data_IF_011290407405
#
_entry.id   IF_011290407405
#
_cell.length_a   1.000
_cell.length_b   1.000
_cell.length_c   1.000
_cell.angle_alpha   90.00
_cell.angle_beta   90.00
_cell.angle_gamma   90.00
#
_symmetry.space_group_name_H-M   'P 1'
#
loop_
_entity.id
_entity.type
_entity.pdbx_description
1 polymer ?
#
# COMPACT_ATOMS: atom_id res chain seq x y z
N UNK A 1 -2.80 11.00 -10.79
CA UNK A 1 -3.36 12.35 -11.37
C UNK A 1 -4.61 11.91 -12.49
N UNK A 2 -5.27 13.20 -12.08
CA UNK A 2 -6.92 13.76 -12.46
C UNK A 2 -7.19 13.62 -11.32
N UNK A 3 -6.83 13.30 -10.01
CA UNK A 3 -7.37 12.92 -8.44
C UNK A 3 -7.17 14.59 -7.72
N UNK A 4 -8.63 14.25 -7.21
CA UNK A 4 -8.47 16.38 -6.05
C UNK A 4 -7.41 16.32 -6.00
N UNK A 5 -6.68 14.89 -5.31
CA UNK A 5 -5.50 15.17 -4.42
C UNK A 5 -4.28 16.01 -5.17
N UNK A 6 -4.23 15.96 -6.51
CA UNK A 6 -3.49 16.64 -7.16
C UNK A 6 -3.41 17.80 -7.27
N UNK A 7 -4.30 18.57 -7.50
CA UNK A 7 -4.68 20.04 -7.21
C UNK A 7 -4.49 20.45 -6.04
N UNK A 8 -4.73 19.54 -4.56
CA UNK A 8 -4.79 19.87 -3.34
C UNK A 8 -3.08 19.87 -2.88
N UNK A 9 -2.42 18.73 -3.47
CA UNK A 9 -1.37 18.78 -3.21
C UNK A 9 -0.26 20.30 -3.78
N UNK A 10 -0.15 20.32 -5.21
CA UNK A 10 -0.04 21.95 -5.65
C UNK A 10 -0.32 22.71 -5.40
N UNK A 11 -1.22 23.41 -4.52
CA UNK A 11 -1.88 24.10 -4.06
C UNK A 11 -1.23 24.04 -2.80
N UNK A 12 -1.18 22.89 -2.00
CA UNK A 12 -0.21 23.10 -0.86
C UNK A 12 1.46 24.06 -1.20
N UNK A 13 1.97 22.84 -2.19
CA UNK A 13 3.64 23.38 -2.51
C UNK A 13 3.45 25.11 -2.93
N UNK A 14 2.40 25.80 -3.67
CA UNK A 14 2.99 27.17 -3.53
C UNK A 14 2.28 28.11 -2.62
N UNK A 15 1.48 27.17 -1.53
CA UNK A 15 1.43 27.84 -0.44
C UNK A 15 2.70 27.77 0.91
N UNK A 16 3.69 26.64 0.05
CA UNK A 16 4.84 26.36 1.68
C UNK A 16 5.74 27.20 1.18
N UNK A 17 6.53 27.78 1.95
CA UNK A 17 8.02 28.16 1.96
C UNK A 17 9.15 27.20 2.17
N UNK A 18 8.59 26.00 2.48
CA UNK A 18 9.93 25.56 2.36
C UNK A 18 9.21 23.88 2.18
N UNK A 19 10.41 23.38 1.04
CA UNK A 19 9.55 21.82 0.57
C UNK A 19 10.92 20.62 0.69
N UNK A 20 10.05 19.69 1.45
CA UNK A 20 10.78 18.42 2.02
C UNK A 20 10.79 17.49 1.15
N UNK A 21 11.52 16.83 0.60
CA UNK A 21 10.95 15.87 -1.00
C UNK A 21 12.25 14.66 -1.05
N UNK A 22 10.81 13.44 -1.17
CA UNK A 22 11.42 12.34 -1.03
C UNK A 22 12.67 11.29 -1.89
N UNK A 23 12.55 12.50 -3.11
CA UNK A 23 13.79 11.94 -4.37
C UNK A 23 13.83 13.07 -5.53
N UNK A 24 15.19 12.93 -5.90
CA UNK A 24 15.69 14.00 -6.45
C UNK A 24 14.58 14.40 -8.07
N UNK A 25 13.62 13.44 -8.38
CA UNK A 25 13.33 13.82 -9.62
C UNK A 25 11.81 14.61 -8.75
N UNK A 26 11.47 14.34 -7.40
CA UNK A 26 10.29 15.37 -6.78
C UNK A 26 11.05 17.10 -6.95
N UNK A 27 12.34 17.18 -6.29
CA UNK A 27 12.75 18.16 -6.50
C UNK A 27 13.27 18.68 -7.59
N UNK A 28 13.47 18.38 -8.49
CA UNK A 28 13.04 18.70 -10.01
C UNK A 28 11.86 19.68 -10.16
N UNK A 29 10.85 18.91 -9.66
CA UNK A 29 9.25 19.11 -10.39
C UNK A 29 8.85 19.83 -9.82
N UNK A 30 9.42 20.50 -8.27
CA UNK A 30 8.99 21.23 -6.96
C UNK A 30 9.68 22.73 -8.03
N UNK A 31 10.87 22.54 -8.20
CA UNK A 31 11.63 23.78 -8.63
C UNK A 31 10.99 24.19 -9.68
N UNK A 32 10.59 23.01 -10.79
CA UNK A 32 9.82 23.58 -12.28
C UNK A 32 8.10 23.83 -11.49
N UNK A 33 7.61 24.04 -11.21
CA UNK A 33 6.74 24.76 -10.50
C UNK A 33 7.00 25.79 -9.69
N UNK A 34 8.16 26.03 -9.96
CA UNK A 34 8.67 27.99 -9.77
C UNK A 34 8.91 28.19 -8.20
N UNK A 35 9.09 27.17 -7.47
CA UNK A 35 9.77 27.58 -5.73
C UNK A 35 11.43 27.07 -6.06
N UNK A 36 11.81 28.02 -5.21
CA UNK A 36 13.62 28.58 -5.32
C UNK A 36 14.14 26.96 -4.97
N UNK A 37 15.17 26.59 -5.48
CA UNK A 37 15.83 25.87 -4.89
C UNK A 37 16.51 26.13 -3.85
N UNK A 38 17.26 26.79 -3.39
CA UNK A 38 17.07 27.01 -2.24
C UNK A 38 16.53 26.39 -0.79
N UNK A 39 15.28 26.51 -1.35
CA UNK A 39 14.15 26.05 -0.21
C UNK A 39 13.59 24.61 -0.30
N UNK A 40 14.07 24.09 -1.18
CA UNK A 40 13.52 22.69 -1.54
C UNK A 40 14.98 21.82 -0.89
N UNK A 41 14.59 20.81 -0.18
CA UNK A 41 15.18 20.09 0.55
C UNK A 41 15.29 18.45 -0.31
N UNK A 42 16.04 17.54 0.01
CA UNK A 42 16.02 16.29 -0.45
C UNK A 42 16.13 15.32 0.84
N UNK A 43 15.26 15.27 1.44
CA UNK A 43 15.10 14.21 2.63
C UNK A 43 14.97 13.10 2.50
N UNK A 44 14.85 12.60 1.91
CA UNK A 44 14.00 10.82 1.87
C UNK A 44 12.72 10.63 2.12
N UNK A 45 12.02 9.18 2.43
CA UNK A 45 10.62 9.26 2.29
C UNK A 45 10.86 9.17 3.90
N UNK A 46 9.96 9.94 4.84
CA UNK A 46 9.43 10.37 5.95
C UNK A 46 9.61 9.19 6.45
N UNK A 47 8.12 8.38 5.55
CA UNK A 47 7.89 7.02 6.62
C UNK A 47 9.25 5.95 6.91
N UNK A 48 10.50 5.91 6.19
CA UNK A 48 11.65 5.51 6.20
C UNK A 48 11.93 5.30 7.47
N UNK A 49 12.50 6.25 7.94
CA UNK A 49 12.97 6.88 9.23
C UNK A 49 12.30 6.04 10.61
N UNK A 50 10.52 6.16 10.19
CA UNK A 50 9.94 5.13 11.34
C UNK A 50 10.18 4.05 11.07
N UNK A 51 10.19 3.39 9.91
CA UNK A 51 10.56 1.62 10.14
C UNK A 51 11.71 1.27 10.16
N UNK A 52 12.39 1.90 10.05
CA UNK A 52 14.19 1.36 10.51
C UNK A 52 14.06 2.25 11.98
N UNK A 53 13.34 2.91 12.87
CA UNK A 53 13.46 3.50 14.31
C UNK A 53 12.31 2.12 15.36
N UNK A 54 11.20 1.65 14.63
CA UNK A 54 10.17 0.47 15.16
C UNK A 54 11.04 -0.51 15.63
N UNK A 55 10.88 -1.00 16.47
CA UNK A 55 11.01 -2.65 17.17
C UNK A 55 9.76 -3.13 16.59
N UNK A 56 9.69 -4.09 15.39
CA UNK A 56 8.77 -4.54 14.45
C UNK A 56 8.72 -5.97 15.27
N UNK A 57 7.56 -6.21 15.38
CA UNK A 57 7.10 -7.81 16.13
C UNK A 57 8.43 -8.93 15.25
N UNK A 58 8.64 -10.10 16.07
CA UNK A 58 9.01 -11.26 15.65
C UNK A 58 7.88 -12.03 15.34
N UNK A 59 8.24 -12.88 14.23
CA UNK A 59 7.08 -13.78 13.53
C UNK A 59 6.29 -14.32 14.53
N UNK A 60 6.45 -14.76 15.91
CA UNK A 60 5.98 -15.56 16.76
C UNK A 60 4.93 -14.34 17.50
N UNK A 61 5.15 -13.14 17.73
CA UNK A 61 4.15 -12.45 18.19
C UNK A 61 3.52 -11.74 17.39
N UNK A 62 4.34 -11.55 16.16
CA UNK A 62 3.05 -11.13 14.97
C UNK A 62 2.28 -12.04 14.97
N UNK A 63 2.11 -13.02 14.24
CA UNK A 63 1.47 -14.17 14.49
C UNK A 63 0.15 -14.15 16.20
N UNK A 64 0.82 -14.29 16.84
CA UNK A 64 0.29 -13.83 17.91
C UNK A 64 -1.18 -12.82 18.21
N UNK A 65 -0.25 -11.71 17.87
CA UNK A 65 -1.25 -10.65 17.68
C UNK A 65 -2.12 -10.22 16.58
N UNK A 66 -2.08 -10.89 15.59
CA UNK A 66 -3.14 -11.08 14.17
C UNK A 66 -3.88 -12.37 14.76
N UNK A 67 -3.44 -12.97 15.43
CA UNK A 67 -4.53 -14.80 15.55
C UNK A 67 -4.40 -14.89 14.28
N UNK A 68 -3.46 -15.47 13.61
CA UNK A 68 -3.13 -15.86 12.50
C UNK A 68 -1.48 -16.76 12.20
N UNK A 69 -1.84 -17.84 11.94
CA UNK A 69 -0.48 -18.53 11.37
C UNK A 69 0.02 -18.13 10.13
N UNK A 70 1.44 -17.52 10.23
CA UNK A 70 1.78 -17.38 8.77
C UNK A 70 2.24 -19.27 7.74
N UNK A 71 2.27 -19.51 6.91
CA UNK A 71 2.67 -20.40 6.58
C UNK A 71 4.02 -20.69 5.40
N UNK A 72 3.91 -21.64 4.66
CA UNK A 72 5.33 -21.73 4.07
C UNK A 72 5.45 -20.26 2.77
N UNK A 73 4.42 -19.79 2.24
CA UNK A 73 4.34 -18.61 1.25
C UNK A 73 3.48 -17.81 2.01
N UNK A 74 3.66 -16.41 1.89
CA UNK A 74 2.38 -15.71 2.70
C UNK A 74 2.43 -14.20 1.90
N UNK A 75 1.54 -14.05 1.24
CA UNK A 75 1.11 -12.72 0.95
C UNK A 75 0.42 -11.57 1.43
N UNK A 76 0.83 -10.06 1.24
CA UNK A 76 -0.12 -9.25 1.88
C UNK A 76 -0.88 -8.90 0.46
N UNK A 77 -2.02 -8.61 0.76
CA UNK A 77 -3.03 -7.76 -0.25
C UNK A 77 -3.81 -6.61 0.09
N UNK A 78 -3.45 -5.88 -0.64
CA UNK A 78 -4.05 -4.41 0.10
C UNK A 78 -4.59 -3.46 -1.58
N UNK A 79 -5.61 -3.95 -1.62
CA UNK A 79 -6.32 -3.26 -3.26
C UNK A 79 -7.23 -2.37 -2.69
N UNK A 80 -7.56 -1.12 -3.38
CA UNK A 80 -8.07 0.22 -3.12
C UNK A 80 -9.04 0.12 -4.35
N UNK A 81 -10.51 0.85 -4.37
CA UNK A 81 -11.33 1.00 -5.38
C UNK A 81 -10.67 2.49 -6.29
N UNK A 82 -10.71 2.40 -7.27
CA UNK A 82 -10.15 3.62 -8.24
C UNK A 82 -11.28 4.58 -8.26
N UNK A 83 -11.00 5.77 -7.65
CA UNK A 83 -12.34 6.38 -7.73
C UNK A 83 -12.57 7.26 -9.08
N UNK A 84 -11.90 7.37 -9.86
CA UNK A 84 -12.38 7.63 -11.35
C UNK A 84 -12.47 6.58 -12.42
N UNK A 85 -12.54 5.41 -12.19
CA UNK A 85 -13.02 4.15 -13.14
C UNK A 85 -14.52 3.55 -12.10
N UNK A 86 -15.84 3.96 -13.05
CA UNK A 86 -16.85 3.79 -12.81
C UNK A 86 -17.28 1.72 -12.88
N UNK A 87 -17.23 0.93 -11.48
CA UNK A 87 -17.36 -0.01 -11.84
C UNK A 87 -16.65 -0.72 -12.40
N UNK A 88 -15.10 -0.47 -12.41
CA UNK A 88 -13.98 -1.42 -12.49
C UNK A 88 -13.55 -1.79 -11.29
N UNK A 89 -13.76 -1.92 -10.41
CA UNK A 89 -13.17 -1.73 -9.05
C UNK A 89 -13.74 -3.71 -8.76
N UNK A 90 -14.86 -3.72 -8.93
CA UNK A 90 -15.64 -5.38 -8.90
C UNK A 90 -14.39 -6.52 -9.82
N UNK A 91 -14.85 -5.88 -11.06
CA UNK A 91 -14.46 -6.60 -11.95
C UNK A 91 -12.70 -7.14 -11.53
N UNK A 92 -11.88 -6.22 -11.28
CA UNK A 92 -10.59 -6.14 -10.91
C UNK A 92 -10.11 -6.93 -9.82
N UNK A 93 -11.21 -6.95 -8.31
CA UNK A 93 -11.24 -7.46 -7.20
C UNK A 93 -11.57 -8.93 -7.35
N UNK A 94 -12.41 -9.65 -8.29
CA UNK A 94 -12.64 -10.68 -9.04
C UNK A 94 -11.58 -11.06 -9.35
N UNK A 95 -10.95 -11.15 -10.65
CA UNK A 95 -9.59 -11.56 -11.30
C UNK A 95 -8.76 -12.05 -10.12
N UNK A 96 -8.03 -10.79 -9.47
CA UNK A 96 -7.38 -10.91 -8.01
C UNK A 96 -7.91 -11.78 -6.81
N UNK A 97 -8.96 -12.01 -6.73
CA UNK A 97 -9.75 -13.22 -6.38
C UNK A 97 -9.40 -14.71 -6.73
N UNK A 98 -9.70 -14.49 -8.38
CA UNK A 98 -9.57 -15.71 -8.74
C UNK A 98 -8.17 -16.27 -8.92
N UNK A 99 -7.24 -15.60 -9.26
CA UNK A 99 -5.59 -16.04 -9.05
C UNK A 99 -5.29 -15.92 -8.00
N UNK A 100 -5.41 -15.28 -6.81
CA UNK A 100 -5.46 -16.26 -5.14
C UNK A 100 -5.36 -17.59 -4.85
N UNK A 101 -6.89 -17.88 -5.30
CA UNK A 101 -7.12 -18.93 -5.31
C UNK A 101 -6.63 -20.12 -5.72
N UNK A 102 -5.87 -19.71 -7.02
CA UNK A 102 -5.26 -21.31 -7.47
C UNK A 102 -3.67 -21.29 -6.61
N UNK A 103 -3.34 -20.55 -6.04
CA UNK A 103 -2.23 -20.33 -5.33
C UNK A 103 -2.13 -21.45 -3.83
N UNK A 104 -1.06 -22.62 -4.19
CA UNK A 104 -1.24 -23.65 -3.66
C UNK A 104 -0.18 -23.19 -2.19
N UNK A 105 -0.80 -23.54 -0.79
CA UNK A 105 0.31 -23.59 0.46
C UNK A 105 0.48 -22.42 0.20
N UNK A 106 -0.30 -21.04 0.10
CA UNK A 106 0.01 -19.88 0.60
C UNK A 106 -0.68 -19.25 1.65
N UNK A 107 -0.39 -18.49 2.60
CA UNK A 107 -1.42 -17.92 3.47
C UNK A 107 -1.48 -16.67 2.69
N UNK A 108 -2.89 -15.82 3.34
CA UNK A 108 -2.97 -14.87 2.39
C UNK A 108 -3.54 -13.67 3.50
N UNK A 109 -2.98 -12.52 3.75
CA UNK A 109 -3.74 -11.34 4.74
C UNK A 109 -4.23 -10.29 4.05
N UNK A 110 -5.24 -9.94 4.28
CA UNK A 110 -5.93 -8.94 3.35
C UNK A 110 -6.17 -8.02 4.37
N UNK A 111 -5.67 -6.63 4.08
CA UNK A 111 -6.26 -5.25 4.33
C UNK A 111 -7.12 -4.66 3.85
N UNK A 112 -8.31 -4.25 4.05
CA UNK A 112 -9.40 -3.74 3.98
C UNK A 112 -9.10 -2.62 3.14
N UNK A 113 -10.29 -2.31 1.97
CA UNK A 113 -9.88 -0.72 1.43
C UNK A 113 -10.22 0.41 2.63
N UNK A 114 -10.57 1.83 2.16
CA UNK A 114 -11.66 2.54 3.02
C UNK A 114 -12.64 2.02 2.71
N UNK A 115 -13.75 3.03 3.62
CA UNK A 115 -15.18 2.94 3.40
C UNK A 115 -15.97 3.75 2.88
N UNK A 116 -15.01 4.00 1.25
CA UNK A 116 -16.12 4.70 0.34
C UNK A 116 -16.80 4.03 -0.44
N UNK A 117 -17.70 4.24 -1.27
CA UNK A 117 -18.90 3.82 -1.54
C UNK A 117 -18.07 1.95 -2.33
N UNK A 118 -17.62 2.38 -3.16
CA UNK A 118 -17.03 0.91 -4.05
C UNK A 118 -16.09 0.07 -2.90
N UNK A 119 -15.37 0.36 -1.65
CA UNK A 119 -14.77 0.14 -1.03
C UNK A 119 -16.09 -0.92 -0.35
N UNK A 120 -17.52 -0.74 -0.40
CA UNK A 120 -17.96 -1.37 0.16
C UNK A 120 -18.28 -2.81 -0.99
N UNK A 121 -18.06 -2.65 -1.67
CA UNK A 121 -18.17 -4.35 -2.79
C UNK A 121 -16.96 -4.90 -2.28
N UNK A 122 -15.91 -4.15 -2.70
CA UNK A 122 -14.91 -5.05 -2.29
C UNK A 122 -14.54 -5.52 -0.67
N UNK A 123 -15.14 -4.89 0.01
CA UNK A 123 -15.42 -5.46 1.49
C UNK A 123 -15.52 -6.93 1.17
N UNK A 124 -16.90 -6.85 0.98
CA UNK A 124 -18.20 -7.79 0.58
C UNK A 124 -17.42 -8.94 -0.01
N UNK A 125 -16.71 -8.88 -0.91
CA UNK A 125 -15.94 -9.76 -1.93
C UNK A 125 -14.84 -10.43 -1.23
N UNK A 126 -13.54 -9.06 -0.16
CA UNK A 126 -12.91 -9.65 0.50
C UNK A 126 -13.72 -10.93 1.48
N UNK A 127 -14.44 -10.46 2.49
CA UNK A 127 -15.26 -11.29 3.35
C UNK A 127 -15.65 -12.67 2.99
N UNK A 128 -16.40 -12.51 2.25
CA UNK A 128 -16.81 -13.92 0.89
C UNK A 128 -15.66 -15.09 1.09
N UNK A 129 -14.99 -14.44 0.06
CA UNK A 129 -13.20 -15.32 -0.08
C UNK A 129 -12.44 -15.59 1.18
N UNK A 130 -12.65 -14.87 2.26
CA UNK A 130 -11.83 -14.92 3.78
C UNK A 130 -12.65 -16.23 4.46
N UNK A 131 -13.67 -16.24 4.55
CA UNK A 131 -14.63 -17.40 5.01
C UNK A 131 -14.92 -18.48 4.23
N UNK A 132 -13.89 -18.30 2.94
CA UNK A 132 -13.86 -19.77 1.99
C UNK A 132 -12.47 -20.59 1.76
N UNK A 133 -11.86 -19.55 2.66
CA UNK A 133 -10.01 -20.14 2.49
C UNK A 133 -9.66 -19.97 3.43
N UNK A 134 -9.28 -21.82 3.79
CA UNK A 134 -8.69 -21.96 5.51
C UNK A 134 -7.55 -21.11 5.69
N UNK A 135 -7.03 -20.57 4.49
CA UNK A 135 -5.52 -19.95 5.04
C UNK A 135 -5.50 -18.84 4.64
N UNK A 136 -6.91 -17.71 4.67
CA UNK A 136 -7.10 -16.51 4.04
C UNK A 136 -7.25 -15.95 5.73
N UNK A 137 -6.78 -14.45 6.00
CA UNK A 137 -7.93 -13.67 7.34
C UNK A 137 -7.67 -12.40 6.27
N UNK A 138 -9.03 -11.45 6.66
CA UNK A 138 -8.52 -9.98 6.85
C UNK A 138 -9.00 -9.08 8.17
N UNK A 139 -8.40 -8.11 7.44
CA UNK A 139 -8.04 -6.95 8.88
C UNK A 139 -9.10 -5.60 8.55
N UNK A 140 -9.60 -4.70 9.27
CA UNK A 140 -9.94 -3.62 8.93
C UNK A 140 -8.85 -2.37 8.55
N UNK A 141 -7.94 -2.97 10.27
CA UNK A 141 -6.47 -2.24 10.11
C UNK A 141 -5.64 -2.79 10.60
N UNK A 142 -4.34 -3.16 10.32
CA UNK A 142 -3.53 -3.93 11.17
C UNK A 142 -3.00 -2.86 11.81
N UNK A 143 -3.50 -1.43 11.95
CA UNK A 143 -2.00 -0.22 12.36
C UNK A 143 -0.98 -0.06 11.95
N UNK A 144 -0.14 0.34 12.45
CA UNK A 144 1.57 0.96 11.96
C UNK A 144 1.96 -0.41 12.03
N UNK A 145 2.36 -0.45 13.74
CA UNK A 145 3.64 -2.01 13.90
C UNK A 145 3.43 -3.03 13.46
N UNK A 146 1.57 -3.64 13.37
CA UNK A 146 1.30 -5.13 12.97
C UNK A 146 1.62 -5.21 11.26
N UNK A 147 0.90 -4.03 10.66
CA UNK A 147 1.22 -3.87 9.28
C UNK A 147 3.09 -3.83 8.54
N UNK A 148 3.77 -2.94 9.39
CA UNK A 148 5.45 -2.79 8.71
C UNK A 148 5.94 -4.35 9.29
N UNK A 149 5.30 -4.97 10.30
CA UNK A 149 5.87 -6.02 10.74
C UNK A 149 5.17 -7.49 9.74
N UNK A 150 3.81 -7.34 9.26
CA UNK A 150 3.57 -8.14 8.33
C UNK A 150 4.12 -7.81 7.29
N UNK A 151 4.55 -6.68 6.85
CA UNK A 151 5.76 -6.84 5.49
C UNK A 151 6.93 -7.20 6.51
N UNK A 152 7.97 -7.29 6.83
CA UNK A 152 8.64 -7.86 7.45
C UNK A 152 8.59 -9.36 7.24
N UNK A 153 7.85 -9.97 7.12
CA UNK A 153 7.17 -11.27 7.51
C UNK A 153 6.77 -12.37 6.12
N UNK A 154 5.87 -11.26 5.57
CA UNK A 154 5.09 -11.84 4.44
C UNK A 154 6.67 -11.66 2.65
N UNK A 155 6.31 -12.39 2.10
CA UNK A 155 6.97 -13.16 0.91
C UNK A 155 6.96 -12.10 -0.24
N UNK A 156 5.57 -10.88 -0.07
CA UNK A 156 5.33 -10.44 -1.20
C UNK A 156 4.13 -9.74 -0.62
N UNK A 157 4.00 -8.47 -1.82
CA UNK A 157 2.57 -7.47 -1.77
C UNK A 157 1.94 -7.58 -3.10
N UNK A 158 0.38 -7.57 -2.93
CA UNK A 158 0.10 -7.16 -4.08
C UNK A 158 -1.14 -6.16 -3.56
N UNK A 159 -1.26 -5.68 -4.84
CA UNK A 159 -2.41 -4.42 -4.48
C UNK A 159 -2.29 -3.33 -5.25
N UNK A 160 -2.48 -2.11 -5.21
CA UNK A 160 -1.94 -0.72 -5.59
C UNK A 160 -2.20 0.11 -4.80
N UNK A 161 -1.76 -0.27 -3.36
CA UNK A 161 -1.72 1.19 -2.11
C UNK A 161 -0.01 1.40 -2.85
N UNK A 162 -0.05 2.66 -2.50
CA UNK A 162 1.48 3.21 -2.12
C UNK A 162 2.28 2.46 -1.76
N UNK A 163 2.03 1.80 -0.20
CA UNK A 163 3.02 1.35 0.46
C UNK A 163 3.90 0.33 -0.34
N UNK A 164 3.08 -0.17 -1.19
CA UNK A 164 3.70 -1.37 -2.39
C UNK A 164 5.15 -0.54 -3.05
N UNK A 165 4.72 0.74 -3.43
CA UNK A 165 6.22 1.81 -3.97
C UNK A 165 6.77 2.12 -2.78
N UNK A 166 6.56 2.88 -1.52
CA UNK A 166 7.40 3.64 -0.92
C UNK A 166 7.78 3.08 0.57
N UNK A 167 7.29 1.94 1.41
CA UNK A 167 7.50 1.23 2.19
C UNK A 167 8.09 -0.54 2.29
N UNK A 168 7.81 -1.07 1.55
CA UNK A 168 7.76 -2.37 0.69
C UNK A 168 9.28 -2.54 0.57
N UNK A 169 9.62 -2.13 -0.68
CA UNK A 169 11.40 -1.77 -0.61
C UNK A 169 12.10 -1.93 0.02
N UNK A 170 11.64 -1.27 1.35
CA UNK A 170 12.94 -0.82 2.41
C UNK A 170 12.75 -2.76 3.44
N UNK A 171 12.07 -3.43 2.68
CA UNK A 171 12.16 -4.45 3.43
C UNK A 171 12.50 -5.61 2.81
N UNK A 172 13.55 -5.23 1.25
CA UNK A 172 13.74 -5.96 0.06
C UNK A 172 12.40 -7.28 -0.51
N UNK A 173 11.19 -6.59 -0.49
CA UNK A 173 10.30 -7.47 -1.00
C UNK A 173 9.58 -6.95 -2.27
N UNK A 174 9.52 -7.97 -2.85
CA UNK A 174 8.45 -7.29 -4.21
C UNK A 174 6.79 -6.99 -3.89
N UNK A 175 6.85 -5.97 -4.97
CA UNK A 175 5.29 -5.83 -5.20
C UNK A 175 4.90 -5.95 -6.37
N UNK A 176 3.22 -6.69 -6.29
CA UNK A 176 3.08 -6.68 -7.78
C UNK A 176 1.67 -5.60 -7.69
N UNK A 177 2.00 -4.68 -8.61
CA UNK A 177 1.45 -3.83 -8.79
C UNK A 177 -0.10 -3.95 -9.47
N UNK A 178 -1.16 -3.65 -9.02
CA UNK A 178 -2.29 -4.00 -10.23
C UNK A 178 -3.28 -2.57 -10.07
N UNK A 179 -3.49 -2.48 -11.97
CA UNK A 179 -3.68 -1.19 -12.50
C UNK A 179 -2.99 0.06 -12.39
N UNK A 180 -3.56 1.09 -12.67
CA UNK A 180 -2.96 2.24 -12.92
C UNK A 180 -3.07 3.13 -11.58
N UNK A 181 -3.58 3.00 -10.09
CA UNK A 181 -3.84 3.61 -9.08
C UNK A 181 -2.34 4.48 -8.97
N UNK A 182 -1.03 3.73 -9.21
CA UNK A 182 0.55 4.55 -8.51
C UNK A 182 1.21 5.01 -9.96
N UNK A 183 0.08 5.27 -11.34
CA UNK A 183 0.80 5.70 -12.69
C UNK A 183 1.43 6.86 -11.90
N UNK A 184 2.76 7.32 -12.37
CA UNK A 184 3.44 8.53 -12.52
C UNK A 184 4.39 8.92 -11.24
N UNK A 185 3.68 7.76 -10.62
CA UNK A 185 5.01 7.39 -9.19
C UNK A 185 6.34 7.04 -9.26
N UNK A 186 7.61 7.21 -8.93
CA UNK A 186 8.36 6.59 -9.15
C UNK A 186 8.57 5.43 -8.75
N UNK A 187 9.56 3.86 -9.01
CA UNK A 187 8.96 3.00 -8.93
C UNK A 187 10.59 2.47 -8.80
N UNK A 188 11.19 1.70 -7.92
CA UNK A 188 12.09 0.92 -7.47
C UNK A 188 12.12 -0.17 -8.68
#
# INVERSE_FOLDING_TARGET
EGLIDESIRHSITKMSHLHFVAAEEYKKRVIQLGEQPDNVFLVGGLGIDNIIKLDLLERKDFEKSIDFKLGIKNLLITFHPVTLEENTSEKQMNEILMALKELKNTHLIFTMPNADTDGRIIFKMIKIFVNNHPYAKSFTSLGQLRYLSCIKHVDGVIGNSSSGLAEVPTFKKGTINIGDRQRGRIKA
#
